data_IF_658813999731
#
_entry.id   IF_658813999731
#
_cell.length_a   1.000
_cell.length_b   1.000
_cell.length_c   1.000
_cell.angle_alpha   90.00
_cell.angle_beta   90.00
_cell.angle_gamma   90.00
#
_symmetry.space_group_name_H-M   'P 1'
#
loop_
_entity.id
_entity.type
_entity.pdbx_description
1 polymer ?
#
# COMPACT_ATOMS: atom_id res chain seq x y z
N UNK A 1 14.03 -20.48 -27.26
CA UNK A 1 15.25 -20.85 -27.72
C UNK A 1 16.21 -21.02 -26.77
N UNK A 2 17.19 -21.66 -27.23
CA UNK A 2 18.79 -22.28 -26.81
C UNK A 2 19.68 -20.92 -25.65
N UNK A 3 20.07 -21.52 -24.52
CA UNK A 3 21.02 -20.56 -23.59
C UNK A 3 21.30 -19.61 -25.01
N UNK A 4 21.72 -18.60 -24.62
CA UNK A 4 22.07 -17.34 -25.36
C UNK A 4 22.76 -16.39 -24.26
N UNK A 5 24.03 -16.07 -24.45
CA UNK A 5 25.39 -15.34 -23.56
C UNK A 5 24.22 -14.41 -23.67
N UNK A 6 24.16 -13.46 -24.66
CA UNK A 6 23.39 -11.87 -24.76
C UNK A 6 22.72 -11.69 -26.17
N UNK A 7 21.59 -11.01 -25.89
CA UNK A 7 20.77 -10.91 -26.96
C UNK A 7 20.29 -9.45 -26.97
N UNK A 8 20.92 -8.75 -28.06
CA UNK A 8 20.32 -7.40 -27.90
C UNK A 8 18.93 -7.22 -27.97
N UNK A 9 18.48 -8.04 -29.21
CA UNK A 9 16.89 -7.27 -29.38
C UNK A 9 16.14 -8.76 -30.26
N UNK A 10 14.23 -8.72 -28.99
CA UNK A 10 13.40 -9.62 -29.92
C UNK A 10 12.52 -8.72 -30.22
N UNK A 11 11.89 -8.46 -31.30
CA UNK A 11 11.44 -7.72 -32.28
C UNK A 11 10.08 -8.29 -32.88
N UNK A 12 8.82 -8.35 -32.52
CA UNK A 12 7.73 -8.71 -33.54
C UNK A 12 7.42 -10.28 -33.16
N UNK A 13 7.22 -10.62 -32.07
CA UNK A 13 6.70 -12.35 -31.98
C UNK A 13 5.11 -11.58 -32.38
N UNK A 14 4.25 -12.65 -32.58
CA UNK A 14 2.28 -13.06 -32.54
C UNK A 14 2.19 -13.59 -31.30
N UNK A 15 3.77 -14.73 -30.80
CA UNK A 15 3.67 -15.84 -29.60
C UNK A 15 4.81 -15.89 -29.28
N UNK A 16 5.58 -15.80 -28.42
CA UNK A 16 6.35 -16.47 -27.53
C UNK A 16 6.82 -17.61 -26.66
N UNK A 17 6.47 -18.64 -26.68
CA UNK A 17 6.50 -20.09 -25.36
C UNK A 17 7.82 -19.48 -24.65
N UNK A 18 8.44 -19.84 -24.73
CA UNK A 18 9.57 -19.75 -24.24
C UNK A 18 10.84 -19.06 -24.67
N UNK A 19 11.72 -17.73 -23.48
CA UNK A 19 13.06 -18.18 -23.00
C UNK A 19 13.81 -18.51 -22.34
N UNK A 20 14.62 -19.20 -22.58
CA UNK A 20 15.07 -20.07 -20.74
C UNK A 20 16.10 -19.48 -20.97
N UNK A 21 17.47 -19.26 -19.65
CA UNK A 21 18.93 -19.21 -19.68
C UNK A 21 19.59 -17.71 -20.88
N UNK A 22 19.50 -16.80 -19.68
CA UNK A 22 20.04 -15.94 -21.03
C UNK A 22 20.67 -14.60 -19.83
N UNK A 23 21.84 -14.50 -20.11
CA UNK A 23 22.41 -13.49 -19.04
C UNK A 23 22.08 -12.09 -19.14
N UNK A 24 22.33 -12.07 -20.89
CA UNK A 24 21.42 -10.33 -20.99
C UNK A 24 21.04 -10.17 -21.82
N UNK A 25 19.51 -9.51 -21.82
CA UNK A 25 18.45 -9.15 -22.71
C UNK A 25 18.66 -8.06 -22.61
N UNK A 26 18.54 -7.22 -23.90
CA UNK A 26 18.71 -5.71 -24.45
C UNK A 26 17.22 -5.23 -24.07
N UNK A 27 16.09 -5.59 -25.05
CA UNK A 27 15.14 -5.72 -25.54
C UNK A 27 14.02 -6.38 -25.73
N UNK A 28 13.21 -6.21 -25.30
CA UNK A 28 11.52 -7.43 -26.11
C UNK A 28 10.86 -6.51 -26.20
N UNK A 29 10.44 -6.20 -27.72
CA UNK A 29 9.61 -5.41 -28.13
C UNK A 29 8.21 -6.15 -28.72
N UNK A 30 7.22 -5.40 -28.93
CA UNK A 30 5.87 -5.93 -29.82
C UNK A 30 5.74 -7.69 -29.94
N UNK A 31 5.69 -8.12 -28.61
CA UNK A 31 4.91 -9.55 -28.42
C UNK A 31 3.67 -8.95 -28.05
N UNK A 32 3.08 -10.03 -28.94
CA UNK A 32 1.45 -10.10 -28.38
C UNK A 32 0.94 -11.03 -27.66
N UNK A 33 1.59 -11.89 -27.07
CA UNK A 33 1.51 -13.42 -25.90
C UNK A 33 3.32 -13.84 -25.89
N UNK A 34 3.46 -13.42 -24.35
CA UNK A 34 4.39 -13.89 -24.17
C UNK A 34 4.67 -14.95 -22.82
N UNK A 35 4.53 -16.43 -23.10
CA UNK A 35 4.16 -17.49 -22.31
C UNK A 35 5.15 -17.56 -20.74
N UNK A 36 6.52 -17.68 -21.42
CA UNK A 36 7.10 -18.17 -20.45
C UNK A 36 9.04 -17.16 -20.02
N UNK A 37 9.06 -16.56 -19.57
CA UNK A 37 10.61 -16.14 -19.68
C UNK A 37 11.65 -16.85 -18.11
N UNK A 38 12.68 -17.57 -18.21
CA UNK A 38 13.05 -18.23 -17.14
C UNK A 38 14.50 -17.90 -17.09
N UNK A 39 15.32 -17.39 -15.79
CA UNK A 39 16.67 -17.21 -15.40
C UNK A 39 17.35 -16.52 -16.85
N UNK A 40 16.58 -15.30 -16.52
CA UNK A 40 17.41 -13.73 -17.13
C UNK A 40 18.34 -13.47 -15.40
N UNK A 41 19.96 -13.47 -16.41
CA UNK A 41 20.16 -12.63 -15.18
C UNK A 41 19.85 -10.98 -15.13
N UNK A 42 20.14 -10.23 -16.79
CA UNK A 42 19.74 -9.40 -16.79
C UNK A 42 18.44 -8.79 -18.06
N UNK A 43 17.92 -7.88 -17.52
CA UNK A 43 16.91 -7.68 -18.69
C UNK A 43 16.82 -5.85 -18.78
N UNK A 44 16.82 -5.36 -20.30
CA UNK A 44 16.85 -4.21 -19.88
C UNK A 44 15.48 -3.50 -20.02
N UNK A 45 14.81 -3.73 -21.03
CA UNK A 45 13.48 -3.36 -21.41
C UNK A 45 12.53 -4.23 -21.75
N UNK A 46 11.14 -4.17 -21.18
CA UNK A 46 10.44 -4.98 -22.00
C UNK A 46 9.07 -4.16 -22.85
N UNK A 47 8.94 -3.82 -23.58
CA UNK A 47 7.90 -3.09 -24.35
C UNK A 47 6.82 -3.37 -25.04
N UNK A 48 5.54 -2.90 -25.07
CA UNK A 48 4.41 -3.54 -26.15
C UNK A 48 3.99 -5.01 -25.79
N UNK A 49 3.86 -5.04 -24.52
CA UNK A 49 3.46 -7.21 -24.26
C UNK A 49 1.93 -6.96 -24.24
N UNK A 50 0.87 -7.84 -24.61
CA UNK A 50 -0.60 -7.55 -24.74
C UNK A 50 -1.11 -8.26 -23.46
N UNK A 51 -0.33 -9.66 -23.33
CA UNK A 51 -0.29 -10.70 -22.00
C UNK A 51 0.97 -11.58 -21.91
N UNK A 52 1.21 -11.59 -20.55
CA UNK A 52 2.62 -11.84 -20.37
C UNK A 52 1.80 -13.08 -19.06
N UNK A 53 2.73 -14.11 -19.45
CA UNK A 53 1.66 -15.36 -18.24
C UNK A 53 2.66 -15.64 -17.37
N UNK A 54 4.00 -15.98 -17.38
CA UNK A 54 5.16 -15.64 -16.33
C UNK A 54 6.63 -15.01 -16.49
N UNK A 55 7.21 -14.55 -15.97
CA UNK A 55 8.76 -14.20 -15.83
C UNK A 55 9.26 -14.57 -14.03
N UNK A 56 10.18 -15.28 -14.26
CA UNK A 56 10.90 -16.24 -13.38
C UNK A 56 12.44 -16.15 -12.90
N UNK A 57 13.19 -16.05 -12.33
CA UNK A 57 14.07 -15.66 -11.94
C UNK A 57 14.93 -14.99 -12.57
N UNK A 58 14.45 -14.01 -12.06
CA UNK A 58 15.32 -12.28 -13.22
C UNK A 58 16.11 -11.96 -12.01
N UNK A 59 17.32 -11.39 -12.09
CA UNK A 59 18.10 -11.17 -11.39
C UNK A 59 17.86 -9.61 -11.44
N UNK A 60 18.24 -8.88 -12.19
CA UNK A 60 17.73 -7.20 -12.78
C UNK A 60 16.88 -7.44 -13.90
N UNK A 61 15.77 -6.35 -13.56
CA UNK A 61 14.99 -5.95 -14.94
C UNK A 61 14.93 -4.09 -14.30
N UNK A 62 15.44 -3.74 -15.72
CA UNK A 62 15.59 -2.05 -15.67
C UNK A 62 14.29 -1.10 -16.33
N UNK A 63 13.54 -1.66 -17.05
CA UNK A 63 12.58 -1.45 -17.59
C UNK A 63 11.06 -2.03 -18.32
N UNK A 64 10.05 -1.49 -17.85
CA UNK A 64 8.73 -2.55 -18.72
C UNK A 64 7.50 -1.43 -19.06
N UNK A 65 7.03 -1.58 -20.11
CA UNK A 65 6.30 -0.41 -20.78
C UNK A 65 5.31 -1.36 -21.32
N UNK A 66 3.56 -0.48 -20.96
CA UNK A 66 2.79 -0.69 -21.65
C UNK A 66 2.53 -2.50 -21.60
N UNK A 67 1.76 -2.88 -20.67
CA UNK A 67 1.22 -4.19 -20.59
C UNK A 67 -0.11 -4.40 -20.92
N UNK A 68 -1.49 -5.51 -21.27
CA UNK A 68 -2.40 -5.29 -20.93
C UNK A 68 -2.77 -6.05 -19.73
N UNK A 69 -1.94 -7.49 -19.93
CA UNK A 69 -2.26 -7.97 -18.69
C UNK A 69 -1.08 -8.97 -18.23
N UNK A 70 -0.89 -9.15 -16.90
CA UNK A 70 0.29 -10.13 -16.37
C UNK A 70 -0.36 -10.46 -15.31
N UNK A 71 -0.12 -11.96 -15.49
CA UNK A 71 -0.21 -13.18 -14.46
C UNK A 71 0.43 -13.61 -13.31
N UNK A 72 1.96 -13.85 -13.62
CA UNK A 72 2.72 -14.05 -11.82
C UNK A 72 4.39 -13.34 -12.40
N UNK A 73 4.74 -12.55 -12.10
CA UNK A 73 6.26 -12.62 -11.43
C UNK A 73 6.67 -13.04 -10.09
N UNK A 74 7.60 -14.02 -10.15
CA UNK A 74 7.95 -14.80 -9.26
C UNK A 74 9.10 -14.95 -8.51
N UNK A 75 10.74 -14.05 -8.94
CA UNK A 75 11.35 -13.71 -8.39
C UNK A 75 11.95 -12.58 -8.44
N UNK A 76 12.50 -11.70 -8.08
CA UNK A 76 13.56 -10.71 -8.63
C UNK A 76 14.51 -10.55 -7.68
N UNK A 77 15.68 -10.56 -7.83
CA UNK A 77 16.63 -10.33 -6.60
C UNK A 77 17.50 -9.07 -6.16
N UNK A 78 17.91 -8.34 -7.67
CA UNK A 78 18.01 -7.25 -7.49
C UNK A 78 16.96 -6.45 -8.46
N UNK A 79 17.30 -4.81 -7.80
CA UNK A 79 16.14 -4.09 -8.38
C UNK A 79 15.40 -3.90 -9.33
N UNK A 80 13.81 -4.26 -9.26
CA UNK A 80 13.03 -3.94 -10.24
C UNK A 80 13.18 -2.18 -10.15
N UNK A 81 14.04 -1.76 -10.73
CA UNK A 81 14.16 -0.40 -11.44
C UNK A 81 12.84 0.37 -12.24
N UNK A 82 11.79 0.86 -11.56
CA UNK A 82 10.76 1.91 -12.61
C UNK A 82 9.87 1.11 -13.72
N UNK A 83 8.69 1.44 -13.30
CA UNK A 83 7.79 1.50 -14.19
C UNK A 83 7.52 2.65 -14.18
N UNK A 84 8.38 3.56 -14.75
CA UNK A 84 8.73 4.85 -14.48
C UNK A 84 7.85 5.74 -15.68
N UNK A 85 7.52 4.99 -16.99
CA UNK A 85 7.01 6.06 -18.15
C UNK A 85 5.54 6.36 -17.77
N UNK A 86 5.70 7.86 -18.19
CA UNK A 86 3.92 7.99 -17.78
C UNK A 86 2.90 7.88 -18.19
N UNK A 87 3.53 7.33 -19.44
CA UNK A 87 2.19 6.47 -20.33
C UNK A 87 1.99 4.93 -19.74
N UNK A 88 2.86 4.54 -19.15
CA UNK A 88 2.78 2.93 -18.87
C UNK A 88 1.93 2.69 -17.90
N UNK A 89 0.80 2.15 -18.88
CA UNK A 89 -0.69 1.90 -18.25
C UNK A 89 -0.87 0.06 -18.38
N UNK A 90 -0.82 -0.40 -17.36
CA UNK A 90 -1.41 -1.73 -16.76
C UNK A 90 -3.08 -1.66 -16.81
N UNK A 91 -3.53 -2.82 -17.49
CA UNK A 91 -4.96 -2.40 -16.89
C UNK A 91 -4.62 -3.80 -15.63
N UNK A 92 -4.11 -4.83 -16.04
CA UNK A 92 -4.11 -5.62 -15.22
C UNK A 92 -2.93 -7.04 -14.21
N UNK A 93 -2.39 -6.21 -13.04
CA UNK A 93 -1.39 -7.34 -12.71
C UNK A 93 -1.72 -8.29 -11.52
N UNK A 94 -1.76 -9.37 -11.25
CA UNK A 94 -2.48 -10.33 -10.95
C UNK A 94 -1.23 -10.61 -9.58
N UNK A 95 -0.06 -10.71 -9.44
CA UNK A 95 1.04 -11.55 -8.41
C UNK A 95 2.41 -10.90 -8.74
N UNK A 96 2.63 -9.99 -7.79
CA UNK A 96 4.14 -10.01 -7.49
C UNK A 96 4.99 -10.86 -6.74
N UNK A 97 5.70 -11.69 -6.22
CA UNK A 97 5.68 -12.05 -5.38
C UNK A 97 7.81 -12.58 -4.91
N UNK A 98 8.32 -12.21 -3.94
CA UNK A 98 9.51 -11.96 -3.32
C UNK A 98 10.65 -11.21 -4.52
N UNK A 99 10.51 -10.16 -3.89
CA UNK A 99 11.49 -9.50 -4.13
C UNK A 99 12.31 -8.44 -3.39
N UNK A 100 13.47 -8.04 -3.41
CA UNK A 100 14.09 -7.08 -2.40
C UNK A 100 13.94 -5.58 -2.46
N UNK A 101 13.58 -5.04 -3.50
CA UNK A 101 13.34 -3.51 -3.88
C UNK A 101 12.75 -3.28 -5.23
N UNK A 102 11.62 -2.50 -5.16
CA UNK A 102 10.55 -2.23 -6.04
C UNK A 102 10.93 -0.78 -6.14
N UNK A 103 11.11 0.43 -6.77
CA UNK A 103 11.15 1.52 -6.73
C UNK A 103 9.85 2.78 -7.14
N UNK A 104 9.57 2.31 -8.14
CA UNK A 104 8.01 3.01 -8.57
C UNK A 104 7.05 1.67 -9.63
N UNK A 105 5.83 1.77 -8.73
CA UNK A 105 4.58 1.31 -9.92
C UNK A 105 3.83 2.65 -10.46
N UNK A 106 4.01 3.19 -11.37
CA UNK A 106 2.56 4.03 -11.86
C UNK A 106 1.66 3.33 -12.92
N UNK A 107 0.59 3.97 -12.46
CA UNK A 107 -0.61 3.90 -13.11
C UNK A 107 -0.96 2.38 -13.35
N UNK A 108 -2.54 1.57 -12.98
CA UNK A 108 -2.64 0.32 -12.67
C UNK A 108 -4.03 0.48 -12.90
N UNK A 109 -4.83 0.11 -13.01
CA UNK A 109 -6.26 -0.32 -13.27
C UNK A 109 -6.53 -1.35 -11.82
N UNK A 110 -5.79 -2.49 -11.65
CA UNK A 110 -5.69 -3.26 -10.56
C UNK A 110 -4.43 -4.06 -10.34
N UNK A 111 -4.78 -4.37 -9.17
CA UNK A 111 -3.21 -5.12 -8.35
C UNK A 111 -3.76 -5.94 -7.51
N UNK A 112 -3.57 -7.31 -7.74
CA UNK A 112 -4.39 -7.94 -7.14
C UNK A 112 -3.38 -8.54 -5.57
N UNK A 113 -2.11 -9.06 -6.26
CA UNK A 113 -1.43 -9.21 -5.16
C UNK A 113 -0.15 -9.03 -4.72
N UNK A 114 0.35 -8.36 -4.34
CA UNK A 114 2.04 -8.23 -3.78
C UNK A 114 2.84 -8.99 -2.81
N UNK A 115 3.47 -9.88 -2.95
CA UNK A 115 4.08 -10.62 -1.71
C UNK A 115 5.02 -10.25 -1.98
N UNK A 116 5.75 -10.25 -0.33
CA UNK A 116 7.27 -10.50 0.05
C UNK A 116 7.89 -9.16 -0.35
N UNK A 117 7.82 -8.23 0.01
CA UNK A 117 8.59 -7.11 -0.20
C UNK A 117 10.15 -6.42 0.29
N UNK A 118 11.09 -5.97 0.33
CA UNK A 118 11.68 -5.81 1.42
C UNK A 118 11.58 -3.85 1.49
N UNK A 119 11.76 -3.34 0.48
CA UNK A 119 11.28 -1.91 -0.03
C UNK A 119 10.30 -1.63 -1.28
N UNK A 120 9.51 -1.08 -0.59
CA UNK A 120 8.60 -0.14 -1.80
C UNK A 120 8.77 1.15 -1.49
N UNK A 121 9.27 1.97 -2.58
CA UNK A 121 9.12 2.80 -2.38
C UNK A 121 8.02 4.04 -3.37
N UNK A 122 7.58 3.32 -4.17
CA UNK A 122 6.51 4.32 -4.41
C UNK A 122 5.54 3.54 -5.58
N UNK A 123 3.99 3.53 -4.81
CA UNK A 123 2.80 3.50 -5.63
C UNK A 123 1.83 4.41 -5.96
N UNK A 124 1.93 5.07 -7.32
CA UNK A 124 0.71 5.67 -8.04
C UNK A 124 -0.19 5.59 -8.56
N UNK A 125 -1.49 6.29 -8.58
CA UNK A 125 -2.31 6.17 -9.51
C UNK A 125 -2.86 5.04 -9.33
N UNK A 126 -3.65 3.75 -8.62
CA UNK A 126 -4.14 2.69 -8.33
C UNK A 126 -5.44 2.84 -8.66
N UNK A 127 -6.40 1.94 -9.45
CA UNK A 127 -8.07 1.75 -8.83
C UNK A 127 -7.96 0.89 -7.87
N UNK A 128 -7.39 -0.17 -7.89
CA UNK A 128 -7.91 -1.09 -7.59
C UNK A 128 -6.37 -1.98 -6.50
N UNK A 129 -6.54 -1.81 -5.39
CA UNK A 129 -5.71 -2.93 -4.85
C UNK A 129 -5.96 -3.48 -3.95
N UNK A 130 -5.49 -4.96 -4.37
CA UNK A 130 -7.04 -6.12 -3.22
C UNK A 130 -5.93 -6.38 -1.99
N UNK A 131 -4.37 -6.89 -2.64
CA UNK A 131 -3.40 -7.07 -1.40
C UNK A 131 -2.17 -6.62 -1.48
N UNK A 132 -1.39 -6.28 -0.15
CA UNK A 132 0.10 -5.95 -0.26
C UNK A 132 0.38 -6.93 1.33
N UNK A 133 0.81 -8.18 1.37
CA UNK A 133 1.62 -8.75 2.20
C UNK A 133 2.77 -8.94 2.64
N UNK A 134 3.07 -8.32 4.03
CA UNK A 134 4.58 -8.76 4.36
C UNK A 134 5.83 -7.67 3.58
N UNK A 135 5.89 -6.73 4.29
CA UNK A 135 6.51 -5.35 3.42
C UNK A 135 7.35 -4.82 5.02
N UNK A 136 8.32 -5.16 4.67
CA UNK A 136 9.59 -4.42 5.65
C UNK A 136 9.24 -2.96 6.03
N UNK A 137 9.44 -2.03 4.39
CA UNK A 137 9.37 -0.44 4.41
C UNK A 137 8.43 -0.48 3.19
N UNK A 138 7.77 0.80 3.40
CA UNK A 138 6.65 1.28 2.21
C UNK A 138 6.46 2.66 2.36
N UNK A 139 7.72 3.50 0.92
CA UNK A 139 7.65 4.86 1.84
C UNK A 139 6.11 5.96 1.24
N UNK A 140 5.61 5.34 0.09
CA UNK A 140 4.61 6.08 -0.26
C UNK A 140 3.59 5.31 -1.49
N UNK A 141 2.25 5.70 -0.86
CA UNK A 141 0.80 5.27 -1.50
C UNK A 141 0.43 6.36 -1.88
N UNK A 142 0.41 6.99 -3.33
CA UNK A 142 -0.70 8.09 -3.77
C UNK A 142 -1.57 7.52 -4.65
N UNK A 143 -2.95 8.79 -4.45
CA UNK A 143 -3.67 8.66 -5.55
C UNK A 143 -4.43 7.30 -5.56
N UNK A 144 -5.12 6.17 -4.36
CA UNK A 144 -5.54 5.11 -4.95
C UNK A 144 -7.01 4.83 -4.87
N UNK A 145 -7.99 4.35 -5.32
CA UNK A 145 -9.28 4.44 -5.25
C UNK A 145 -9.55 3.39 -4.00
N UNK A 146 -9.42 2.41 -4.16
CA UNK A 146 -9.52 1.19 -3.40
C UNK A 146 -8.68 0.49 -2.62
N UNK A 147 -8.35 0.39 -1.64
CA UNK A 147 -6.86 -0.55 -0.55
C UNK A 147 -8.23 -1.84 -0.09
N UNK A 148 -8.38 -3.15 -0.28
CA UNK A 148 -9.04 -4.15 0.14
C UNK A 148 -7.83 -4.34 1.54
N UNK A 149 -6.59 -4.77 1.58
CA UNK A 149 -5.85 -5.52 2.53
C UNK A 149 -4.28 -4.80 2.64
N UNK A 150 -3.96 -4.37 3.59
CA UNK A 150 -2.64 -4.52 3.73
C UNK A 150 -2.09 -5.04 4.99
N UNK A 151 -1.54 -5.91 5.19
CA UNK A 151 -0.88 -6.97 6.65
C UNK A 151 0.52 -6.57 6.11
N UNK A 152 0.92 -6.62 7.59
CA UNK A 152 2.27 -7.29 8.35
C UNK A 152 3.42 -5.74 7.72
N UNK A 153 3.42 -4.74 7.99
CA UNK A 153 4.02 -3.62 7.33
C UNK A 153 5.22 -3.43 8.18
N UNK A 154 6.31 -3.46 9.04
CA UNK A 154 6.97 -2.59 9.96
C UNK A 154 6.83 -1.36 9.52
N UNK A 155 7.43 -0.52 8.60
CA UNK A 155 7.61 0.81 8.51
C UNK A 155 6.44 1.30 7.51
N UNK A 156 6.04 2.01 7.94
CA UNK A 156 4.77 3.01 6.52
C UNK A 156 4.82 4.14 6.69
N UNK A 157 5.66 5.05 5.60
CA UNK A 157 5.81 6.66 5.47
C UNK A 157 4.85 7.40 5.14
N UNK A 158 3.89 6.90 4.13
CA UNK A 158 3.12 8.19 3.83
C UNK A 158 2.02 7.11 3.10
N UNK A 159 0.98 7.83 3.11
CA UNK A 159 0.01 6.95 2.42
C UNK A 159 -1.50 8.19 2.46
N UNK A 160 -1.43 8.95 1.09
CA UNK A 160 -1.75 10.38 0.54
C UNK A 160 -3.29 10.10 -0.17
N UNK A 161 -4.43 10.20 -0.42
CA UNK A 161 -5.00 10.36 -1.00
C UNK A 161 -5.89 9.13 -1.65
N UNK A 162 -6.08 8.54 -0.63
CA UNK A 162 -7.45 7.59 -0.82
C UNK A 162 -8.74 7.65 -0.69
N UNK A 163 -9.84 6.85 -1.46
CA UNK A 163 -10.74 6.86 -1.42
C UNK A 163 -11.44 6.22 -0.32
N UNK A 164 -11.39 4.89 -0.33
CA UNK A 164 -11.51 3.60 0.56
C UNK A 164 -10.09 2.77 1.37
N UNK A 165 -10.37 2.43 2.27
CA UNK A 165 -9.04 1.59 3.00
C UNK A 165 -10.22 0.44 3.73
N UNK A 166 -10.68 -0.78 3.30
CA UNK A 166 -11.25 -1.38 3.57
C UNK A 166 -10.16 -2.45 5.60
N UNK A 167 -8.86 -2.86 5.31
CA UNK A 167 -7.84 -3.77 6.42
C UNK A 167 -6.65 -3.25 6.21
N UNK A 168 -6.14 -3.00 7.50
CA UNK A 168 -5.20 -2.80 7.73
C UNK A 168 -4.81 -3.58 9.34
N UNK A 169 -3.91 -4.17 9.52
CA UNK A 169 -3.63 -5.22 10.21
C UNK A 169 -2.58 -4.71 11.08
N UNK A 170 -1.01 -5.63 11.28
CA UNK A 170 -0.30 -5.48 11.96
C UNK A 170 0.84 -4.37 11.62
N UNK A 171 1.02 -3.16 12.07
CA UNK A 171 1.69 -2.47 11.80
C UNK A 171 3.07 -1.62 13.20
N UNK A 172 4.37 -1.64 12.60
CA UNK A 172 5.24 -1.40 14.21
C UNK A 172 5.03 0.21 14.13
N UNK A 173 5.99 1.31 12.65
CA UNK A 173 5.81 2.49 12.83
C UNK A 173 4.81 2.87 12.03
N UNK A 174 4.20 4.06 11.91
CA UNK A 174 3.41 5.14 10.76
C UNK A 174 3.53 6.26 10.68
N UNK A 175 4.23 6.90 9.66
CA UNK A 175 4.75 8.73 10.20
C UNK A 175 3.35 9.55 9.63
N UNK A 176 2.96 8.90 8.27
CA UNK A 176 1.78 10.35 7.85
C UNK A 176 0.39 9.09 7.37
N UNK A 177 -0.88 9.70 7.51
CA UNK A 177 -2.11 9.03 6.84
C UNK A 177 -3.03 10.43 6.47
N UNK A 178 -3.20 11.05 5.31
CA UNK A 178 -3.21 12.44 5.11
C UNK A 178 -4.78 12.21 3.45
N UNK A 179 -5.65 12.83 4.05
CA UNK A 179 -6.66 12.52 3.04
C UNK A 179 -7.58 11.01 2.94
N UNK A 180 -8.13 10.95 3.76
CA UNK A 180 -8.91 9.79 3.30
C UNK A 180 -10.58 9.95 3.69
N UNK A 181 -11.48 9.48 2.46
CA UNK A 181 -12.94 9.48 2.84
C UNK A 181 -13.52 8.21 4.17
N UNK A 182 -12.82 6.96 3.70
CA UNK A 182 -13.62 6.65 4.35
C UNK A 182 -12.18 5.61 5.21
N UNK A 183 -12.52 4.99 6.22
CA UNK A 183 -11.26 3.78 6.90
C UNK A 183 -12.25 2.85 7.71
N UNK A 184 -11.81 1.49 7.39
CA UNK A 184 -12.92 0.58 8.24
C UNK A 184 -12.27 -0.33 9.52
N UNK A 185 -10.75 -0.04 8.80
CA UNK A 185 -10.35 -1.06 10.12
C UNK A 185 -8.67 -0.91 10.24
N UNK A 186 -8.53 -0.98 11.23
CA UNK A 186 -6.97 -0.62 11.84
C UNK A 186 -6.69 -1.33 13.15
N UNK A 187 -6.59 -2.72 13.08
CA UNK A 187 -6.13 -3.52 14.45
C UNK A 187 -5.22 -3.55 15.26
N UNK A 188 -3.76 -3.38 14.73
CA UNK A 188 -3.25 -3.56 15.93
C UNK A 188 -1.07 -2.59 15.42
N UNK A 189 -1.49 -1.44 15.85
CA UNK A 189 -0.40 -0.40 15.45
C UNK A 189 0.70 -0.34 17.15
N UNK A 190 1.84 -0.18 16.84
CA UNK A 190 2.64 0.16 17.64
C UNK A 190 2.88 1.85 18.05
N UNK A 191 3.56 2.55 16.91
CA UNK A 191 3.63 3.77 16.69
C UNK A 191 2.98 4.39 15.45
N UNK A 192 1.77 5.40 16.04
CA UNK A 192 1.14 6.63 14.63
C UNK A 192 1.22 7.21 15.21
N UNK A 193 2.26 8.25 14.29
CA UNK A 193 2.38 9.75 13.92
C UNK A 193 1.40 10.85 13.76
N UNK A 194 0.40 10.48 12.96
CA UNK A 194 -0.45 11.49 12.44
C UNK A 194 -1.58 10.66 11.68
N UNK A 195 -2.92 11.24 11.26
CA UNK A 195 -4.05 10.95 10.76
C UNK A 195 -4.85 12.07 10.76
N UNK A 196 -4.59 12.63 9.35
CA UNK A 196 -5.52 14.07 9.05
C UNK A 196 -6.48 14.03 7.93
N UNK A 197 -7.34 14.37 8.31
CA UNK A 197 -8.90 15.05 7.62
C UNK A 197 -9.31 13.75 6.57
N UNK A 198 -9.87 12.51 8.08
CA UNK A 198 -10.70 11.19 7.79
C UNK A 198 -12.39 12.07 7.40
N UNK A 199 -12.71 11.09 6.80
CA UNK A 199 -14.05 11.55 6.52
C UNK A 199 -14.74 10.32 7.72
N UNK A 200 -14.72 9.74 7.22
CA UNK A 200 -15.26 7.88 8.43
C UNK A 200 -14.30 7.09 8.70
N UNK A 201 -14.55 6.89 10.26
CA UNK A 201 -13.23 6.13 10.73
C UNK A 201 -14.12 4.97 11.73
N UNK A 202 -14.14 3.88 10.79
CA UNK A 202 -15.23 3.14 11.67
C UNK A 202 -14.57 2.16 12.85
N UNK A 203 -13.32 1.65 12.87
CA UNK A 203 -13.06 1.15 13.96
C UNK A 203 -11.38 0.88 13.92
N UNK A 204 -10.92 1.74 15.13
CA UNK A 204 -9.48 1.41 15.44
C UNK A 204 -9.27 0.38 16.52
N UNK A 205 -8.51 -0.55 16.80
CA UNK A 205 -8.47 -1.40 18.05
C UNK A 205 -7.49 -0.86 18.45
N UNK A 206 -6.03 -2.06 18.86
CA UNK A 206 -4.90 -1.89 19.78
C UNK A 206 -3.90 -0.89 19.33
N UNK A 207 -3.31 -0.01 19.77
CA UNK A 207 -2.67 1.21 19.66
C UNK A 207 -1.70 1.55 21.05
N UNK A 208 -0.32 1.64 21.08
CA UNK A 208 0.20 1.88 22.17
C UNK A 208 0.50 3.41 21.81
N UNK A 209 0.99 3.57 20.83
CA UNK A 209 1.28 5.49 21.03
C UNK A 209 0.64 6.14 19.82
N UNK A 210 0.12 6.98 19.88
CA UNK A 210 -0.49 7.93 18.98
C UNK A 210 -0.67 9.54 19.41
N UNK A 211 -0.12 10.03 18.05
CA UNK A 211 0.55 11.38 18.36
C UNK A 211 -0.53 12.67 17.62
N UNK A 212 -1.24 12.60 16.82
CA UNK A 212 -2.35 13.17 16.62
C UNK A 212 -3.40 13.44 15.53
N UNK A 213 -4.67 12.95 15.87
CA UNK A 213 -5.67 13.25 14.81
C UNK A 213 -6.25 14.60 14.63
N UNK A 214 -6.31 15.04 13.97
CA UNK A 214 -6.25 16.48 13.34
C UNK A 214 -7.74 17.08 13.18
N UNK A 215 -8.65 16.17 12.35
CA UNK A 215 -10.20 16.35 11.57
C UNK A 215 -10.65 14.84 11.33
N UNK A 216 -11.41 14.22 12.09
CA UNK A 216 -11.99 13.25 11.48
C UNK A 216 -13.74 14.26 11.31
N UNK A 217 -14.42 13.49 10.78
CA UNK A 217 -16.24 13.85 10.73
C UNK A 217 -16.75 13.10 11.43
N UNK A 218 -16.52 11.56 11.37
CA UNK A 218 -17.05 10.40 12.10
C UNK A 218 -16.10 9.40 12.74
N UNK A 219 -16.37 9.19 13.90
CA UNK A 219 -15.69 8.08 14.63
C UNK A 219 -16.19 7.04 15.20
N UNK A 220 -16.52 5.76 14.77
CA UNK A 220 -17.28 5.19 15.60
C UNK A 220 -17.06 4.47 16.76
N UNK A 221 -15.67 3.32 16.39
CA UNK A 221 -14.82 3.07 18.10
C UNK A 221 -13.74 2.83 17.74
N UNK A 222 -13.05 3.29 18.61
CA UNK A 222 -11.71 3.01 19.40
C UNK A 222 -12.02 2.23 20.60
N UNK A 223 -11.27 0.97 20.63
CA UNK A 223 -10.74 0.03 21.47
C UNK A 223 -10.40 -0.48 22.63
N UNK A 224 -8.79 0.28 22.54
CA UNK A 224 -7.63 0.23 23.31
C UNK A 224 -6.69 1.05 22.70
N UNK A 225 -6.29 2.03 23.25
CA UNK A 225 -5.20 3.13 23.36
C UNK A 225 -4.51 3.23 24.97
N UNK A 226 -2.92 3.28 25.00
CA UNK A 226 -2.07 3.29 25.82
C UNK A 226 -1.89 4.83 26.11
N UNK A 227 -1.24 5.93 25.05
CA UNK A 227 -1.31 7.02 24.97
C UNK A 227 -1.87 7.82 23.71
N UNK A 228 -2.62 8.98 24.48
CA UNK A 228 -3.05 9.48 22.95
C UNK A 228 -2.30 10.86 23.12
N UNK A 229 -2.05 11.56 22.50
CA UNK A 229 -1.52 13.05 22.60
C UNK A 229 -2.47 14.07 22.02
N UNK A 230 -3.10 13.93 21.14
CA UNK A 230 -3.99 15.01 20.40
C UNK A 230 -5.03 14.39 19.72
N UNK A 231 -5.92 14.31 19.91
CA UNK A 231 -7.53 14.48 19.03
C UNK A 231 -8.18 16.01 18.80
N UNK A 232 -8.06 16.42 17.60
CA UNK A 232 -8.39 17.66 17.44
C UNK A 232 -9.79 17.72 16.28
N UNK A 233 -10.22 18.27 16.42
CA UNK A 233 -11.88 18.15 15.82
C UNK A 233 -12.55 17.02 15.10
N UNK A 234 -13.52 16.63 16.04
CA UNK A 234 -14.40 15.47 15.63
C UNK A 234 -15.83 15.96 15.60
N UNK A 235 -16.92 15.67 14.57
CA UNK A 235 -17.80 16.06 14.49
C UNK A 235 -18.80 15.36 15.59
N UNK A 236 -18.92 13.69 14.97
CA UNK A 236 -19.45 12.93 15.56
C UNK A 236 -18.48 11.64 16.71
N UNK A 237 -18.37 11.41 17.67
CA UNK A 237 -17.49 9.97 18.12
C UNK A 237 -18.54 9.26 19.28
N UNK A 238 -18.85 8.16 18.68
CA UNK A 238 -20.02 6.81 19.29
C UNK A 238 -19.29 6.35 20.48
N UNK A 239 -18.34 5.64 19.92
CA UNK A 239 -17.73 4.94 21.41
C UNK A 239 -15.68 4.69 21.36
N UNK A 240 -15.47 4.57 22.42
CA UNK A 240 -14.19 4.84 23.26
C UNK A 240 -13.93 3.86 24.29
N UNK A 241 -13.42 2.68 24.38
CA UNK A 241 -13.90 2.47 25.23
C UNK A 241 -12.66 2.03 26.44
N UNK A 242 -10.86 2.41 26.49
CA UNK A 242 -10.14 2.19 27.23
C UNK A 242 -9.00 2.87 26.30
N UNK A 243 -8.52 3.92 27.47
CA UNK A 243 -7.71 4.77 27.13
C UNK A 243 -6.94 5.11 28.47
N UNK A 244 -5.58 4.68 28.34
CA UNK A 244 -4.88 5.03 29.69
C UNK A 244 -4.15 6.30 29.75
N UNK A 245 -3.91 7.27 28.49
CA UNK A 245 -2.94 8.13 28.43
C UNK A 245 -3.81 9.28 27.64
N UNK A 246 -4.48 10.10 27.95
CA UNK A 246 -5.73 11.33 27.03
C UNK A 246 -4.78 12.29 27.25
N UNK A 247 -3.91 12.92 26.28
CA UNK A 247 -3.19 14.70 26.38
C UNK A 247 -4.39 15.69 26.34
N UNK A 248 -4.69 15.73 24.98
CA UNK A 248 -5.75 17.03 24.77
C UNK A 248 -6.61 16.19 23.68
N UNK A 249 -8.19 16.66 23.92
CA UNK A 249 -8.80 16.72 23.30
C UNK A 249 -9.86 17.93 23.28
N UNK A 250 -9.87 18.20 22.10
CA UNK A 250 -10.05 19.52 21.55
C UNK A 250 -11.32 19.78 20.42
N UNK A 251 -12.32 20.29 20.83
CA UNK A 251 -13.31 20.49 19.36
C UNK A 251 -13.74 19.12 19.26
N UNK A 252 -14.81 18.95 20.13
CA UNK A 252 -15.93 17.86 19.67
C UNK A 252 -16.57 18.73 19.33
N UNK A 253 -18.20 17.87 18.73
CA UNK A 253 -19.48 18.33 18.53
C UNK A 253 -20.40 17.40 19.07
N UNK A 254 -20.37 16.49 19.30
CA UNK A 254 -21.18 15.10 19.89
C UNK A 254 -20.27 14.12 20.09
N UNK A 255 -20.58 13.46 21.65
CA UNK A 255 -19.82 12.54 22.01
C UNK A 255 -21.00 11.30 22.30
N UNK A 256 -20.76 10.19 22.50
CA UNK A 256 -21.65 9.14 22.55
C UNK A 256 -21.27 8.64 23.96
N UNK A 257 -20.07 8.15 23.54
CA UNK A 257 -19.81 7.13 24.97
C UNK A 257 -18.42 7.02 25.08
N UNK A 258 -17.77 7.56 26.46
CA UNK A 258 -16.17 7.32 26.92
C UNK A 258 -16.41 6.65 28.33
N UNK A 259 -15.81 5.25 27.67
CA UNK A 259 -15.34 3.97 29.08
C UNK A 259 -14.27 4.12 29.63
N UNK A 260 -13.92 4.15 30.65
CA UNK A 260 -11.84 4.39 31.55
C UNK A 260 -11.28 4.93 30.46
N UNK A 261 -11.55 5.88 30.88
CA UNK A 261 -9.81 6.61 30.64
C UNK A 261 -9.07 6.83 32.70
N UNK A 262 -7.81 6.37 32.19
CA UNK A 262 -7.26 6.33 33.33
C UNK A 262 -6.85 8.12 33.94
N UNK A 263 -6.31 8.89 32.64
CA UNK A 263 -5.51 9.96 32.87
C UNK A 263 -6.25 11.40 31.67
N UNK A 264 -6.94 12.19 32.06
CA UNK A 264 -6.94 13.08 30.87
C UNK A 264 -6.22 14.27 31.88
N UNK A 265 -5.39 14.80 30.24
CA UNK A 265 -4.81 16.02 30.38
C UNK A 265 -5.59 17.51 29.93
N UNK A 266 -6.34 17.49 28.93
CA UNK A 266 -6.71 17.98 28.28
C UNK A 266 -8.50 18.37 27.65
N UNK A 267 -9.52 18.86 27.90
CA UNK A 267 -10.61 18.67 27.23
C UNK A 267 -11.34 19.48 27.39
N UNK A 268 -11.79 20.31 25.65
CA UNK A 268 -11.76 21.72 24.90
C UNK A 268 -12.71 21.68 24.44
N UNK A 269 -14.31 22.27 24.91
CA UNK A 269 -15.37 22.55 24.01
C UNK A 269 -15.95 21.15 23.59
N UNK A 270 -16.72 20.52 24.38
CA UNK A 270 -17.90 19.84 23.73
C UNK A 270 -19.10 19.84 24.03
N UNK A 271 -19.75 19.61 22.45
CA UNK A 271 -21.40 20.37 22.58
C UNK A 271 -22.36 19.64 23.03
N UNK A 272 -21.94 18.54 23.16
CA UNK A 272 -23.01 17.47 23.44
C UNK A 272 -22.62 16.12 24.31
N UNK A 273 -22.81 15.60 25.44
CA UNK A 273 -22.45 14.39 25.61
C UNK A 273 -22.96 13.68 26.25
N UNK A 274 -23.55 12.45 25.83
CA UNK A 274 -24.38 11.27 25.76
C UNK A 274 -24.35 10.08 27.09
N UNK A 275 -22.92 9.70 27.30
CA UNK A 275 -22.52 8.97 28.63
C UNK A 275 -21.26 9.23 28.44
N UNK A 276 -20.83 9.26 29.68
CA UNK A 276 -18.99 9.11 30.55
C UNK A 276 -19.12 8.15 31.44
N UNK A 277 -18.77 6.94 31.56
CA UNK A 277 -18.30 6.05 32.28
C UNK A 277 -16.85 5.90 32.91
#
# INVERSE_FOLDING_TARGET
MNKTAELQSLNQNNELHSLNKTTELHSLNQNNELHSLNKTTELHSLNKTIELHSLNQITELHSMNKTTEHHSLNKTTESLITLTEPDNKNTELHSLNQHTELHSLNQNNELHSLNLTTELHSLNKTTELHSLNKTTELHSLNQNNELHSLNLTTELHSLNSNTELHSMNKNTERHSLNKKTELHSLKKTTKLHSLNHITELYSMNKTTEHNSLKQITKLNSLKEITELHSLNKTTELHSMNKTTELHSLNKNTELHSLNQNNELHSLNLTTEIHSLN
#
